data_IF_978714083423
#
_entry.id   IF_978714083423
#
_cell.length_a   1.000
_cell.length_b   1.000
_cell.length_c   1.000
_cell.angle_alpha   90.00
_cell.angle_beta   90.00
_cell.angle_gamma   90.00
#
_symmetry.space_group_name_H-M   'P 1'
#
loop_
_entity.id
_entity.type
_entity.pdbx_description
1 polymer ?
#
# COMPACT_ATOMS: atom_id res chain seq x y z
N UNK A 1 25.04 -2.09 11.89
CA UNK A 1 26.37 -2.32 11.01
C UNK A 1 26.62 -3.69 9.53
N UNK A 2 26.47 -4.79 10.72
CA UNK A 2 26.34 -6.18 9.91
C UNK A 2 25.21 -6.24 8.86
N UNK A 3 23.94 -5.63 9.90
CA UNK A 3 23.13 -5.66 8.57
C UNK A 3 22.80 -4.77 7.78
N UNK A 4 23.03 -3.19 7.80
CA UNK A 4 23.04 -2.15 6.69
C UNK A 4 24.46 -3.06 5.74
N UNK A 5 25.55 -3.25 6.48
CA UNK A 5 26.48 -3.79 4.97
C UNK A 5 25.62 -5.27 4.43
N UNK A 6 25.29 -6.23 4.43
CA UNK A 6 24.08 -7.28 4.28
C UNK A 6 23.01 -6.82 2.88
N UNK A 7 22.53 -5.24 3.29
CA UNK A 7 21.36 -4.65 2.67
C UNK A 7 22.03 -3.99 1.70
N UNK A 8 23.48 -3.55 1.78
CA UNK A 8 24.60 -2.44 0.72
C UNK A 8 24.48 -3.51 -0.07
N UNK A 9 24.82 -4.86 0.03
CA UNK A 9 25.32 -6.06 -1.01
C UNK A 9 24.13 -6.29 -1.79
N UNK A 10 23.16 -6.75 -0.71
CA UNK A 10 22.02 -7.07 -1.32
C UNK A 10 21.08 -5.86 -2.97
N UNK A 11 21.35 -5.00 -2.44
CA UNK A 11 20.99 -3.24 -3.10
C UNK A 11 21.73 -3.88 -4.24
N UNK A 12 22.95 -3.75 -4.06
CA UNK A 12 24.23 -4.08 -5.50
C UNK A 12 24.06 -5.22 -6.58
N UNK A 13 23.08 -6.55 -5.81
CA UNK A 13 22.36 -7.00 -7.00
C UNK A 13 21.25 -6.96 -7.42
N UNK A 14 20.94 -5.95 -7.28
CA UNK A 14 19.38 -5.69 -7.56
C UNK A 14 18.90 -4.85 -9.25
N UNK A 15 18.55 -5.55 -10.06
CA UNK A 15 18.63 -4.89 -11.33
C UNK A 15 18.37 -3.46 -11.58
N UNK A 16 19.12 -2.94 -12.85
CA UNK A 16 19.30 -1.59 -13.14
C UNK A 16 17.48 -0.65 -12.61
N UNK A 17 16.76 -1.53 -13.13
CA UNK A 17 15.44 -0.86 -12.91
C UNK A 17 14.60 -1.32 -11.87
N UNK A 18 14.75 -2.16 -10.78
CA UNK A 18 14.58 -1.97 -9.56
C UNK A 18 14.65 -0.93 -8.29
N UNK A 19 16.50 -0.15 -9.01
CA UNK A 19 17.04 0.27 -8.44
C UNK A 19 16.44 1.82 -8.64
N UNK A 20 16.06 2.25 -9.72
CA UNK A 20 15.79 3.52 -10.37
C UNK A 20 13.96 3.38 -9.94
N UNK A 21 13.40 2.29 -9.84
CA UNK A 21 12.31 2.36 -9.14
C UNK A 21 11.57 2.78 -7.75
N UNK A 22 12.35 2.40 -7.48
CA UNK A 22 12.90 2.23 -5.40
C UNK A 22 13.30 3.88 -5.51
N UNK A 23 14.59 4.22 -5.91
CA UNK A 23 14.94 5.83 -6.42
C UNK A 23 13.66 6.79 -6.39
N UNK A 24 12.86 6.44 -7.35
CA UNK A 24 12.07 7.13 -7.56
C UNK A 24 10.84 6.33 -6.37
N UNK A 25 10.17 6.05 -5.95
CA UNK A 25 9.49 5.60 -4.90
C UNK A 25 9.94 6.57 -3.48
N UNK A 26 11.05 6.64 -3.76
CA UNK A 26 11.55 7.04 -2.44
C UNK A 26 11.57 8.54 -2.70
N UNK A 27 12.10 9.28 -3.52
CA UNK A 27 11.49 11.19 -3.98
C UNK A 27 10.15 11.17 -3.73
N UNK A 28 9.02 10.15 -4.37
CA UNK A 28 7.38 10.39 -4.20
C UNK A 28 7.20 9.97 -2.66
N UNK A 29 7.30 9.24 -1.80
CA UNK A 29 7.44 9.60 -0.98
C UNK A 29 7.92 10.31 0.61
N UNK A 30 8.93 10.63 0.10
CA UNK A 30 9.24 12.08 0.73
C UNK A 30 8.72 13.26 0.63
N UNK A 31 7.84 13.94 -0.67
CA UNK A 31 7.51 14.27 -1.14
C UNK A 31 5.84 14.56 -0.13
N UNK A 32 5.49 13.72 -0.16
CA UNK A 32 4.18 12.80 0.24
C UNK A 32 4.44 13.12 1.79
N UNK A 33 5.68 12.93 2.19
CA UNK A 33 5.63 12.64 3.65
C UNK A 33 5.57 14.34 4.50
N UNK A 34 6.48 15.26 3.31
CA UNK A 34 6.40 16.12 3.86
C UNK A 34 4.97 17.16 3.61
N UNK A 35 4.41 16.77 2.80
CA UNK A 35 2.53 17.31 2.68
C UNK A 35 1.64 16.42 3.67
N UNK A 36 1.93 15.49 4.07
CA UNK A 36 1.45 14.80 5.50
C UNK A 36 1.10 15.63 6.66
N UNK A 37 2.38 16.40 6.89
CA UNK A 37 2.45 16.82 8.31
C UNK A 37 2.18 18.41 8.03
N UNK A 38 2.87 18.57 7.06
CA UNK A 38 3.11 20.15 6.84
C UNK A 38 1.88 21.28 6.34
N UNK A 39 1.43 20.54 5.67
CA UNK A 39 -0.16 21.03 4.59
C UNK A 39 -1.11 21.92 5.58
N UNK A 40 -1.02 20.70 6.48
CA UNK A 40 -2.39 21.28 7.44
C UNK A 40 -1.83 22.68 8.44
N UNK A 41 -0.72 22.79 8.89
CA UNK A 41 -0.12 23.84 9.81
C UNK A 41 -0.17 24.75 8.61
N UNK A 42 -0.16 24.62 7.39
CA UNK A 42 0.05 25.56 6.24
C UNK A 42 -1.47 26.34 6.08
N UNK A 43 -2.33 25.41 5.82
CA UNK A 43 -3.74 26.02 6.13
C UNK A 43 -4.34 26.74 6.65
N UNK A 44 -4.14 26.56 8.05
CA UNK A 44 -4.29 27.39 9.47
C UNK A 44 -3.53 28.69 9.43
N UNK A 45 -2.15 28.34 8.85
CA UNK A 45 -1.31 29.91 8.93
C UNK A 45 -1.97 30.73 8.01
N UNK A 46 -2.86 30.39 6.70
CA UNK A 46 -3.47 31.18 5.91
C UNK A 46 -4.45 31.96 6.55
N UNK A 47 -5.00 31.69 7.74
CA UNK A 47 -5.91 31.85 8.50
C UNK A 47 -7.51 31.22 8.15
N UNK A 48 -7.17 29.90 7.78
CA UNK A 48 -8.34 28.94 7.81
C UNK A 48 -8.46 28.22 8.99
N UNK A 49 -10.00 27.36 8.93
CA UNK A 49 -10.53 26.60 10.37
C UNK A 49 -10.34 25.23 10.14
N UNK A 50 -10.27 24.23 11.20
CA UNK A 50 -9.55 22.92 10.60
C UNK A 50 -10.84 22.47 10.37
N UNK A 51 -12.12 23.14 10.18
CA UNK A 51 -13.05 22.26 9.05
C UNK A 51 -12.98 22.41 7.26
N UNK A 52 -11.66 23.30 7.07
CA UNK A 52 -10.93 23.48 5.83
C UNK A 52 -10.16 22.45 5.52
N UNK A 53 -9.19 22.35 6.39
CA UNK A 53 -8.34 20.96 6.51
C UNK A 53 -9.26 19.92 6.38
N UNK A 54 -10.12 19.95 7.39
CA UNK A 54 -11.41 18.50 7.08
C UNK A 54 -11.78 18.36 5.81
N UNK A 55 -12.21 19.13 5.10
CA UNK A 55 -12.86 19.25 3.90
C UNK A 55 -11.72 18.95 2.81
N UNK A 56 -10.47 19.82 2.64
CA UNK A 56 -9.69 19.26 2.02
C UNK A 56 -8.97 17.44 1.87
N UNK A 57 -8.35 17.18 3.32
CA UNK A 57 -8.23 16.05 3.54
C UNK A 57 -9.60 15.03 3.23
N UNK A 58 -10.90 14.89 3.13
CA UNK A 58 -11.94 14.17 2.52
C UNK A 58 -11.85 14.14 1.15
N UNK A 59 -12.14 15.50 0.76
CA UNK A 59 -11.89 15.70 -1.11
C UNK A 59 -11.43 14.95 -1.27
N UNK A 60 -9.65 14.84 -1.37
CA UNK A 60 -8.54 14.53 -1.57
C UNK A 60 -8.77 13.01 -1.75
N UNK A 61 -8.66 12.38 -0.39
CA UNK A 61 -8.62 10.87 -0.43
C UNK A 61 -9.99 10.61 -0.96
N UNK A 62 -11.41 11.03 -1.19
CA UNK A 62 -12.27 10.66 -2.12
C UNK A 62 -11.80 10.44 -3.56
N UNK A 63 -11.10 11.07 -3.93
CA UNK A 63 -10.18 11.70 -5.50
C UNK A 63 -9.67 10.39 -5.42
N UNK A 64 -8.81 9.72 -4.65
CA UNK A 64 -7.69 8.93 -4.51
C UNK A 64 -8.57 7.61 -4.63
N UNK A 65 -9.73 7.54 -3.89
CA UNK A 65 -10.40 6.28 -3.44
C UNK A 65 -11.22 5.84 -5.22
N UNK A 66 -11.81 6.59 -5.45
CA UNK A 66 -12.16 6.87 -6.93
C UNK A 66 -11.14 6.44 -7.94
N UNK A 67 -10.26 7.38 -8.20
CA UNK A 67 -9.21 6.81 -9.11
C UNK A 67 -8.56 5.02 -9.04
N UNK A 68 -8.80 4.18 -7.66
CA UNK A 68 -7.90 3.40 -7.67
C UNK A 68 -8.33 2.48 -8.97
N UNK A 69 -9.56 2.41 -8.94
CA UNK A 69 -10.16 1.37 -10.14
C UNK A 69 -9.98 1.76 -11.63
N UNK A 70 -9.59 3.03 -12.18
CA UNK A 70 -9.56 3.12 -13.02
C UNK A 70 -7.77 3.50 -13.45
N UNK A 71 -7.09 3.63 -12.21
CA UNK A 71 -5.63 3.47 -11.95
C UNK A 71 -5.03 1.96 -12.56
N UNK A 72 -5.89 1.11 -11.88
CA UNK A 72 -5.82 -1.05 -11.99
C UNK A 72 -6.02 -1.39 -13.41
N UNK A 73 -7.32 -0.53 -13.60
CA UNK A 73 -7.35 -1.02 -15.60
C UNK A 73 -6.10 -0.89 -16.18
N UNK A 74 -5.95 0.92 -16.36
CA UNK A 74 -5.47 1.21 -16.71
C UNK A 74 -3.92 0.50 -16.86
N UNK A 75 -4.00 0.28 -15.95
CA UNK A 75 -2.42 -0.75 -15.41
C UNK A 75 -2.11 -2.03 -16.12
N UNK A 76 -2.85 -2.93 -16.23
CA UNK A 76 -3.10 -4.03 -17.00
C UNK A 76 -3.13 -3.94 -18.30
N UNK A 77 -4.02 -2.80 -19.34
CA UNK A 77 -3.79 -2.62 -20.61
C UNK A 77 -2.75 -2.05 -20.77
N UNK A 78 -2.50 -1.00 -20.25
CA UNK A 78 -1.28 -0.03 -20.76
C UNK A 78 0.11 0.20 -19.95
N UNK A 79 1.36 0.82 -20.28
CA UNK A 79 2.45 0.36 -19.46
C UNK A 79 2.77 1.12 -18.41
N UNK A 80 2.69 0.07 -17.47
CA UNK A 80 2.77 0.54 -15.77
C UNK A 80 4.40 1.63 -15.67
N UNK A 81 5.08 1.60 -16.95
CA UNK A 81 6.36 2.74 -15.96
C UNK A 81 5.50 4.05 -16.52
N UNK A 82 4.94 4.10 -17.94
CA UNK A 82 4.09 5.10 -18.16
C UNK A 82 3.39 5.58 -17.24
N UNK A 83 2.63 5.42 -16.61
CA UNK A 83 1.65 5.42 -15.98
C UNK A 83 2.11 6.02 -14.43
N UNK A 84 3.02 4.98 -14.10
CA UNK A 84 3.91 5.70 -12.99
C UNK A 84 4.42 7.25 -13.28
N UNK A 85 5.01 7.28 -14.59
CA UNK A 85 5.52 8.42 -14.40
C UNK A 85 4.71 9.63 -14.42
N UNK A 86 3.55 9.73 -15.75
CA UNK A 86 2.22 10.51 -15.85
C UNK A 86 2.02 10.40 -13.87
N UNK A 87 1.62 9.02 -12.99
CA UNK A 87 1.72 9.83 -11.54
C UNK A 87 2.34 10.48 -10.53
N UNK A 88 3.59 10.39 -11.20
CA UNK A 88 4.96 11.60 -10.89
C UNK A 88 4.70 12.93 -11.30
N UNK A 89 4.96 13.26 -12.05
CA UNK A 89 4.53 14.40 -13.29
C UNK A 89 3.79 15.13 -12.53
N UNK A 90 1.89 14.73 -12.41
CA UNK A 90 0.83 15.36 -12.26
C UNK A 90 0.80 15.38 -11.11
N UNK A 91 1.07 14.46 -10.03
CA UNK A 91 1.09 14.29 -8.41
C UNK A 91 1.97 15.21 -8.32
N UNK A 92 3.26 15.31 -8.50
CA UNK A 92 4.50 16.55 -8.29
C UNK A 92 3.78 18.00 -8.57
N UNK A 93 3.37 18.33 -10.02
CA UNK A 93 2.36 19.23 -10.42
C UNK A 93 1.49 20.12 -9.70
N UNK A 94 1.12 19.20 -9.04
CA UNK A 94 -0.48 19.66 -8.24
C UNK A 94 -0.10 20.12 -7.04
N UNK A 95 0.89 19.00 -6.19
CA UNK A 95 1.12 19.27 -5.24
C UNK A 95 1.71 20.56 -4.88
N UNK A 96 2.72 21.20 -5.87
CA UNK A 96 3.41 22.59 -6.02
C UNK A 96 2.31 23.73 -6.50
N UNK A 97 1.56 23.38 -7.00
CA UNK A 97 0.15 24.18 -7.05
C UNK A 97 -0.52 24.50 -5.62
N UNK A 98 -0.61 23.47 -5.02
CA UNK A 98 -1.29 23.27 -3.93
C UNK A 98 -0.02 24.25 -2.46
N UNK A 99 0.87 24.79 -2.85
CA UNK A 99 1.56 25.70 -2.24
C UNK A 99 1.51 27.02 -2.83
N UNK A 100 0.89 27.01 -3.70
CA UNK A 100 0.95 28.94 -4.46
C UNK A 100 -0.02 29.30 -4.20
N UNK A 101 -1.11 28.43 -3.63
CA UNK A 101 -2.73 28.90 -3.73
C UNK A 101 -3.31 29.60 -2.01
N UNK A 102 -4.07 30.22 -2.09
CA UNK A 102 -4.37 31.32 -1.12
C UNK A 102 -5.67 30.82 -1.38
N UNK A 103 -6.43 30.92 -2.53
CA UNK A 103 -7.68 30.79 -2.14
C UNK A 103 -8.48 29.78 -2.37
N UNK A 104 -9.40 29.66 -0.71
CA UNK A 104 -9.94 28.12 -0.76
C UNK A 104 -10.42 27.43 -1.96
N UNK A 105 -11.02 28.00 -3.09
CA UNK A 105 -11.36 27.08 -4.21
C UNK A 105 -10.15 26.33 -4.83
N UNK A 106 -9.35 27.28 -4.99
CA UNK A 106 -7.96 26.39 -5.76
C UNK A 106 -7.25 25.78 -4.56
N UNK A 107 -7.56 25.49 -3.41
CA UNK A 107 -6.86 24.85 -3.03
C UNK A 107 -7.72 23.05 -2.41
N UNK A 108 -8.91 23.44 -3.28
CA UNK A 108 -9.85 22.45 -2.85
C UNK A 108 -9.82 21.91 -4.60
N UNK A 109 -9.67 22.45 -5.25
CA UNK A 109 -9.41 22.10 -6.59
C UNK A 109 -8.26 21.47 -7.31
N UNK A 110 -6.88 21.79 -6.48
CA UNK A 110 -5.86 21.33 -6.18
C UNK A 110 -5.84 19.98 -5.45
N UNK A 111 -6.57 20.17 -4.61
CA UNK A 111 -6.72 18.79 -3.69
C UNK A 111 -7.19 17.73 -4.62
N UNK A 112 -8.57 17.54 -5.19
CA UNK A 112 -8.86 16.85 -6.06
C UNK A 112 -7.81 16.38 -6.80
N UNK A 113 -7.64 17.11 -7.87
CA UNK A 113 -6.28 16.93 -8.73
C UNK A 113 -5.33 16.11 -8.24
N UNK A 114 -4.69 16.74 -7.46
CA UNK A 114 -3.67 16.29 -6.55
C UNK A 114 -4.09 14.72 -5.92
N UNK A 115 -5.24 14.10 -5.31
CA UNK A 115 -5.79 12.59 -5.35
C UNK A 115 -6.37 12.06 -6.54
N UNK A 116 -6.58 12.89 -7.54
CA UNK A 116 -6.76 11.83 -8.22
C UNK A 116 -5.33 11.17 -9.25
N UNK A 117 -4.32 11.76 -8.89
CA UNK A 117 -2.89 10.61 -9.05
C UNK A 117 -2.43 10.73 -7.97
N UNK A 118 -2.74 10.53 -6.89
CA UNK A 118 -1.89 9.99 -5.73
C UNK A 118 -1.80 8.53 -5.90
N UNK A 119 -3.27 7.86 -6.02
CA UNK A 119 -2.97 6.41 -6.20
C UNK A 119 -2.54 5.67 -7.02
N UNK A 120 -2.02 6.24 -7.98
CA UNK A 120 -0.60 5.54 -9.11
C UNK A 120 0.00 4.58 -8.27
N UNK A 121 0.69 5.26 -7.40
CA UNK A 121 2.04 4.35 -7.03
C UNK A 121 1.50 3.47 -5.95
N UNK A 122 0.40 3.95 -5.34
CA UNK A 122 -0.60 2.60 -4.56
C UNK A 122 -0.81 1.23 -5.22
N UNK A 123 -1.39 1.68 -6.13
CA UNK A 123 -1.91 0.82 -7.14
C UNK A 123 -1.28 -0.40 -8.03
N UNK A 124 0.08 0.85 -8.62
CA UNK A 124 0.77 -0.03 -9.76
C UNK A 124 2.32 -0.23 -9.49
N UNK A 125 2.79 -0.08 -8.06
CA UNK A 125 4.53 -0.26 -7.06
C UNK A 125 4.19 -1.69 -7.40
N UNK A 126 3.93 -2.66 -6.73
CA UNK A 126 3.30 -3.81 -6.66
C UNK A 126 3.07 -4.63 -7.76
N UNK A 127 2.43 -4.43 -8.57
CA UNK A 127 1.88 -5.06 -9.75
C UNK A 127 3.48 -4.87 -10.39
N UNK A 128 3.73 -3.36 -10.69
CA UNK A 128 5.53 -3.41 -11.49
C UNK A 128 6.27 -4.19 -11.23
N UNK A 129 6.05 -4.40 -9.70
CA UNK A 129 7.80 -5.02 -8.87
C UNK A 129 7.40 -6.32 -9.43
N UNK A 130 6.40 -6.37 -9.74
CA UNK A 130 6.15 -8.34 -9.67
C UNK A 130 6.64 -8.89 -11.15
N UNK A 131 6.52 -7.79 -12.21
CA UNK A 131 6.90 -8.13 -13.40
C UNK A 131 8.30 -8.04 -13.88
N UNK A 132 9.22 -7.63 -12.79
CA UNK A 132 10.82 -7.15 -12.77
C UNK A 132 11.42 -8.33 -12.00
N UNK A 133 10.62 -9.00 -11.32
CA UNK A 133 11.14 -9.45 -9.88
C UNK A 133 11.00 -10.96 -10.09
N UNK A 134 11.83 -11.82 -10.29
CA UNK A 134 11.84 -13.67 -9.48
C UNK A 134 10.88 -13.85 -9.00
N UNK A 135 9.79 -14.54 -8.78
CA UNK A 135 8.70 -15.14 -8.28
C UNK A 135 9.41 -15.32 -6.87
N UNK A 136 10.36 -16.03 -6.56
CA UNK A 136 10.94 -16.66 -5.37
C UNK A 136 11.61 -15.26 -4.88
N UNK A 137 11.56 -14.49 -5.21
CA UNK A 137 12.20 -12.93 -4.27
C UNK A 137 11.03 -12.05 -4.37
N UNK A 138 10.00 -12.16 -5.01
CA UNK A 138 8.63 -11.11 -4.97
C UNK A 138 8.61 -10.70 -3.27
N UNK A 139 8.05 -11.93 -2.38
CA UNK A 139 8.13 -11.12 -0.78
C UNK A 139 8.87 -10.21 -0.12
N UNK A 140 10.32 -11.07 -0.36
CA UNK A 140 11.36 -10.38 0.29
C UNK A 140 11.50 -9.04 -0.68
N UNK A 141 11.21 -8.44 -1.95
CA UNK A 141 11.28 -7.21 -2.22
C UNK A 141 9.81 -6.21 -2.11
N UNK A 142 8.92 -6.72 -1.81
CA UNK A 142 7.82 -6.16 -1.66
C UNK A 142 7.58 -5.50 -0.04
N UNK A 143 8.26 -6.77 0.97
CA UNK A 143 8.84 -6.20 2.43
C UNK A 143 9.93 -4.83 2.46
N UNK A 144 10.98 -5.02 1.49
CA UNK A 144 11.78 -4.27 1.09
C UNK A 144 11.18 -2.71 0.38
N UNK A 145 10.22 -3.01 -0.23
CA UNK A 145 9.21 -1.34 -0.74
C UNK A 145 8.46 -0.98 0.49
N UNK A 146 8.10 -1.80 1.01
CA UNK A 146 6.69 -1.08 1.74
C UNK A 146 7.65 -0.44 3.00
N UNK A 147 8.76 -1.01 3.76
CA UNK A 147 9.68 -0.46 4.49
C UNK A 147 10.18 1.02 3.98
N UNK A 148 10.66 0.77 2.78
CA UNK A 148 11.07 2.17 2.05
C UNK A 148 10.08 2.63 1.92
N UNK A 149 8.69 2.56 1.99
CA UNK A 149 7.58 3.37 1.93
C UNK A 149 7.30 4.55 2.72
N UNK A 150 7.41 3.71 3.98
CA UNK A 150 7.01 4.15 5.65
C UNK A 150 8.52 4.83 5.76
N UNK A 151 9.52 4.54 5.90
CA UNK A 151 10.76 5.19 5.87
C UNK A 151 10.93 6.56 5.24
N UNK A 152 10.84 6.30 4.39
CA UNK A 152 10.60 7.82 3.17
C UNK A 152 9.63 8.84 3.93
N UNK A 153 8.25 8.45 3.93
CA UNK A 153 7.19 8.93 4.73
C UNK A 153 7.63 10.13 5.67
N UNK A 154 8.19 8.69 6.95
CA UNK A 154 8.94 9.38 8.11
C UNK A 154 10.11 10.38 8.30
N UNK A 155 10.87 10.10 6.61
CA UNK A 155 12.04 11.26 6.81
C UNK A 155 11.64 12.23 5.95
N UNK A 156 10.33 12.02 5.52
CA UNK A 156 9.56 13.27 4.61
C UNK A 156 9.22 13.93 5.75
N UNK A 157 8.60 13.52 6.51
CA UNK A 157 7.78 14.53 7.90
C UNK A 157 8.73 14.99 8.86
N UNK A 158 9.80 14.45 8.80
CA UNK A 158 10.59 15.04 10.18
C UNK A 158 11.43 15.92 9.51
N UNK A 159 11.82 15.70 8.76
CA UNK A 159 12.87 16.64 7.59
C UNK A 159 11.92 17.52 7.53
N UNK A 160 11.21 17.99 6.84
CA UNK A 160 10.12 19.07 6.09
C UNK A 160 9.96 19.83 7.52
N UNK A 161 9.37 19.22 8.64
CA UNK A 161 9.50 19.91 9.93
C UNK A 161 10.55 20.69 10.69
N UNK A 162 11.57 19.84 11.06
CA UNK A 162 13.05 20.73 10.98
C UNK A 162 13.28 21.28 9.79
N UNK A 163 13.47 21.17 8.72
CA UNK A 163 13.28 22.15 8.03
C UNK A 163 12.55 23.94 7.82
N UNK A 164 11.37 23.35 8.10
CA UNK A 164 10.14 24.75 8.57
C UNK A 164 10.58 25.37 9.78
N UNK A 165 11.08 24.70 10.86
CA UNK A 165 11.09 25.27 12.05
C UNK A 165 12.69 26.23 11.89
N UNK A 166 13.99 25.32 11.06
CA UNK A 166 15.14 26.22 10.57
C UNK A 166 14.85 27.55 9.82
N UNK A 167 14.21 27.39 9.12
CA UNK A 167 13.71 28.76 8.00
C UNK A 167 13.09 29.52 8.79
N UNK A 168 12.12 29.68 9.94
CA UNK A 168 11.85 30.19 10.93
C UNK A 168 12.63 30.91 11.49
N UNK A 169 13.70 30.60 12.02
CA UNK A 169 14.70 30.55 12.83
C UNK A 169 15.77 31.41 12.35
N UNK A 170 15.89 31.42 10.85
CA UNK A 170 16.79 32.25 10.13
C UNK A 170 15.86 33.39 9.40
N UNK A 171 14.58 33.72 10.49
CA UNK A 171 13.74 34.96 10.33
C UNK A 171 12.79 34.64 9.29
N UNK A 172 12.46 34.09 8.28
CA UNK A 172 11.39 33.16 7.60
C UNK A 172 10.04 33.97 8.31
N UNK A 173 9.27 34.45 7.71
CA UNK A 173 7.67 34.22 7.96
C UNK A 173 7.17 32.49 8.21
N UNK A 174 6.58 31.92 9.25
CA UNK A 174 6.38 31.14 9.51
C UNK A 174 5.20 30.24 8.01
N UNK A 175 4.62 31.11 7.62
CA UNK A 175 3.67 30.42 6.53
C UNK A 175 4.67 30.70 5.30
N UNK A 176 5.48 31.66 5.27
CA UNK A 176 6.59 31.21 3.67
C UNK A 176 7.54 30.08 4.46
N UNK A 177 7.36 30.15 5.33
CA UNK A 177 8.77 28.71 5.61
C UNK A 177 7.89 27.83 5.29
N UNK A 178 6.98 27.28 5.64
CA UNK A 178 5.73 26.35 5.43
C UNK A 178 5.60 25.89 4.12
N UNK A 179 5.42 26.98 2.98
CA UNK A 179 5.50 26.90 1.84
C UNK A 179 6.63 26.67 0.96
N UNK A 180 7.75 27.30 1.19
CA UNK A 180 9.28 26.47 1.18
C UNK A 180 9.25 25.07 0.99
N UNK A 181 8.67 24.70 2.12
CA UNK A 181 9.08 23.52 2.66
C UNK A 181 8.18 22.23 1.89
N UNK A 182 6.79 22.78 1.79
CA UNK A 182 5.96 22.35 0.80
C UNK A 182 5.86 22.31 -0.83
N UNK A 183 6.90 23.56 -1.26
CA UNK A 183 7.18 23.51 -2.91
C UNK A 183 8.37 22.13 -2.50
N UNK A 184 9.30 22.10 -2.03
CA UNK A 184 10.32 21.47 -2.31
C UNK A 184 9.94 19.76 -2.13
N UNK A 185 9.11 19.40 -1.34
CA UNK A 185 8.24 18.20 -0.97
C UNK A 185 7.30 18.18 -2.54
N UNK A 186 6.60 18.81 -3.35
CA UNK A 186 6.26 18.75 -4.26
C UNK A 186 7.44 18.54 -5.15
N UNK A 187 7.98 19.51 -5.34
CA UNK A 187 9.00 19.09 -6.31
C UNK A 187 10.06 17.55 -6.21
N UNK A 188 10.40 17.23 -4.89
CA UNK A 188 10.37 15.97 -4.96
C UNK A 188 9.51 14.89 -5.45
N UNK A 189 8.77 15.54 -5.15
CA UNK A 189 7.27 13.91 -5.56
C UNK A 189 7.32 14.49 -7.15
N UNK A 190 7.57 15.78 -8.31
CA UNK A 190 7.76 15.54 -9.34
C UNK A 190 9.23 14.89 -9.71
N UNK A 191 9.80 15.07 -9.21
CA UNK A 191 11.38 14.58 -9.87
C UNK A 191 11.20 13.08 -9.75
N UNK A 192 10.59 12.42 -9.04
CA UNK A 192 10.19 10.99 -8.73
C UNK A 192 10.12 10.13 -10.22
N UNK A 193 9.72 11.29 -11.80
CA UNK A 193 9.74 10.84 -12.58
C UNK A 193 10.99 10.63 -13.57
N UNK A 194 12.25 11.64 -13.10
CA UNK A 194 13.32 11.30 -13.90
C UNK A 194 14.03 9.68 -13.82
N UNK A 195 14.35 9.35 -12.33
CA UNK A 195 14.96 7.98 -12.42
C UNK A 195 13.84 6.87 -13.30
N UNK A 196 11.99 7.16 -13.59
CA UNK A 196 11.75 6.58 -13.96
C UNK A 196 11.72 6.50 -15.88
N UNK A 197 12.05 7.78 -16.04
CA UNK A 197 12.55 7.96 -17.30
C UNK A 197 13.81 6.73 -18.22
N UNK A 198 14.67 6.61 -17.05
CA UNK A 198 16.35 5.75 -17.71
C UNK A 198 15.35 4.38 -16.89
N UNK A 199 14.11 4.31 -16.55
CA UNK A 199 13.79 2.79 -16.75
C UNK A 199 13.86 1.76 -18.19
N UNK A 200 14.26 0.95 -18.28
CA UNK A 200 14.03 0.22 -19.72
C UNK A 200 12.54 -0.94 -19.36
N UNK A 201 11.78 -0.58 -20.61
CA UNK A 201 10.72 -1.70 -20.55
C UNK A 201 11.38 -2.97 -21.54
N UNK A 202 11.17 -4.30 -21.02
CA UNK A 202 11.55 -5.41 -21.33
C UNK A 202 10.42 -5.75 -22.64
N UNK A 203 9.93 -5.77 -23.20
CA UNK A 203 9.44 -5.46 -24.70
C UNK A 203 8.74 -7.20 -24.66
N UNK A 204 9.96 -8.32 -24.22
CA UNK A 204 9.60 -9.94 -24.21
C UNK A 204 8.30 -10.03 -23.83
N UNK A 205 8.40 -9.91 -22.51
CA UNK A 205 6.57 -9.94 -21.72
C UNK A 205 5.99 -9.42 -22.31
N UNK A 206 5.84 -9.05 -22.96
CA UNK A 206 4.24 -8.38 -24.11
C UNK A 206 4.21 -9.13 -25.16
N UNK A 207 5.51 -9.57 -26.06
CA UNK A 207 5.46 -10.63 -26.83
C UNK A 207 4.91 -11.81 -26.84
N UNK A 208 5.00 -12.26 -26.07
CA UNK A 208 4.61 -14.00 -25.52
C UNK A 208 2.59 -14.00 -25.74
N UNK A 209 2.10 -12.48 -25.82
CA UNK A 209 0.31 -12.54 -25.53
C UNK A 209 0.26 -12.69 -26.74
N UNK A 210 0.82 -12.38 -28.29
CA UNK A 210 0.84 -12.56 -29.48
C UNK A 210 0.25 -14.08 -30.08
N UNK A 211 -0.59 -14.55 -30.48
CA UNK A 211 -0.29 -16.06 -30.75
C UNK A 211 0.59 -16.27 -31.86
N UNK A 212 1.73 -16.63 -31.30
CA UNK A 212 2.53 -16.97 -32.30
C UNK A 212 1.81 -17.70 -33.03
N UNK A 213 2.27 -16.88 -34.62
CA UNK A 213 1.95 -17.17 -35.35
C UNK A 213 2.69 -18.22 -36.49
N UNK A 214 2.65 -19.36 -36.52
CA UNK A 214 3.63 -20.78 -36.45
C UNK A 214 4.15 -20.30 -37.78
N UNK A 215 5.05 -19.75 -38.31
CA UNK A 215 5.76 -19.73 -39.39
C UNK A 215 6.28 -20.95 -40.19
N UNK A 216 5.50 -21.49 -41.09
CA UNK A 216 5.55 -22.84 -41.94
C UNK A 216 7.31 -23.32 -41.93
N UNK A 217 7.90 -23.86 -41.45
CA UNK A 217 8.75 -24.63 -41.84
C UNK A 217 9.16 -25.45 -42.79
N UNK A 218 9.53 -24.66 -44.15
CA UNK A 218 9.52 -25.76 -45.54
C UNK A 218 10.76 -26.16 -44.86
N UNK A 219 10.17 -27.99 -45.08
CA UNK A 219 10.67 -29.02 -45.03
C UNK A 219 9.72 -30.62 -45.49
N UNK A 220 9.44 -30.52 -46.52
CA UNK A 220 10.01 -31.84 -47.22
C UNK A 220 8.56 -32.81 -47.02
N UNK A 221 7.36 -32.42 -48.43
CA UNK A 221 6.40 -32.98 -48.91
C UNK A 221 6.56 -34.54 -49.21
N UNK A 222 5.81 -35.51 -48.32
CA UNK A 222 5.02 -36.43 -49.06
C UNK A 222 5.09 -37.62 -47.34
N UNK A 223 3.79 -37.54 -47.32
CA UNK A 223 2.80 -38.01 -45.80
C UNK A 223 2.23 -37.24 -44.89
N UNK A 224 1.93 -36.40 -44.95
CA UNK A 224 1.42 -35.31 -44.09
C UNK A 224 -0.12 -34.99 -44.01
N UNK A 225 -0.74 -35.15 -45.37
CA UNK A 225 -2.33 -34.94 -45.89
C UNK A 225 -3.14 -35.78 -44.84
N UNK A 226 -3.07 -36.95 -44.66
CA UNK A 226 -4.07 -37.27 -43.09
C UNK A 226 -3.78 -37.27 -41.82
N UNK A 227 -2.61 -36.43 -41.46
CA UNK A 227 -2.40 -35.74 -40.02
C UNK A 227 -2.90 -34.35 -40.05
N UNK A 228 -2.73 -33.77 -41.45
CA UNK A 228 -3.28 -32.04 -41.30
C UNK A 228 -4.50 -32.22 -41.17
N UNK A 229 -5.64 -32.73 -41.81
CA UNK A 229 -6.80 -32.72 -42.00
C UNK A 229 -7.38 -33.24 -40.23
N UNK A 230 -7.02 -33.76 -39.42
CA UNK A 230 -7.19 -33.81 -37.98
C UNK A 230 -6.47 -32.73 -37.10
N UNK A 231 -5.72 -31.89 -37.25
CA UNK A 231 -5.11 -31.23 -36.29
C UNK A 231 -5.86 -29.48 -36.79
N UNK A 232 -6.29 -29.71 -37.85
CA UNK A 232 -6.88 -28.35 -38.20
C UNK A 232 -8.91 -27.87 -37.45
N UNK A 233 -9.18 -29.33 -36.65
CA UNK A 233 -10.71 -29.34 -36.22
C UNK A 233 -9.93 -29.14 -34.73
N UNK A 234 -9.18 -29.11 -33.89
CA UNK A 234 -9.41 -29.00 -32.64
C UNK A 234 -9.56 -27.37 -32.47
N UNK A 235 -10.17 -27.18 -31.71
CA UNK A 235 -10.56 -25.52 -31.46
C UNK A 235 -9.97 -25.58 -30.31
N UNK A 236 -8.96 -24.25 -30.33
CA UNK A 236 -7.82 -23.73 -29.06
C UNK A 236 -9.19 -24.05 -28.13
N UNK A 237 -8.66 -24.47 -26.87
CA UNK A 237 -9.39 -24.45 -25.93
C UNK A 237 -9.90 -22.99 -25.20
N UNK A 238 -10.63 -22.36 -25.91
CA UNK A 238 -11.93 -21.23 -25.36
C UNK A 238 -11.95 -21.46 -23.97
N UNK A 239 -12.16 -22.62 -23.58
CA UNK A 239 -12.27 -22.88 -21.97
C UNK A 239 -11.13 -22.35 -21.12
N UNK A 240 -9.99 -22.50 -21.86
CA UNK A 240 -9.14 -22.17 -20.37
C UNK A 240 -9.29 -20.83 -20.29
N UNK A 241 -9.09 -19.85 -21.22
CA UNK A 241 -9.26 -18.42 -20.48
C UNK A 241 -10.51 -18.10 -19.68
N UNK A 242 -11.36 -18.63 -19.83
CA UNK A 242 -13.02 -18.55 -19.33
C UNK A 242 -12.73 -19.62 -17.79
N UNK A 243 -12.25 -20.11 -17.97
CA UNK A 243 -12.20 -20.96 -16.37
C UNK A 243 -10.64 -20.05 -15.68
N UNK A 244 -9.52 -19.44 -16.20
CA UNK A 244 -8.56 -18.50 -15.72
C UNK A 244 -9.64 -17.40 -14.63
N UNK A 245 -10.01 -16.44 -15.82
CA UNK A 245 -11.04 -15.47 -15.45
C UNK A 245 -11.83 -16.10 -14.04
N UNK A 246 -13.11 -16.59 -14.36
CA UNK A 246 -13.62 -17.09 -13.40
C UNK A 246 -12.91 -17.35 -12.16
N UNK A 247 -11.76 -18.34 -12.19
CA UNK A 247 -10.76 -18.43 -10.64
C UNK A 247 -10.34 -17.34 -9.86
N UNK A 248 -9.90 -16.36 -11.07
CA UNK A 248 -9.30 -14.85 -10.81
C UNK A 248 -10.46 -13.89 -10.09
N UNK A 249 -11.75 -13.77 -10.34
CA UNK A 249 -12.88 -13.49 -10.20
C UNK A 249 -12.92 -13.70 -9.03
N UNK A 250 -13.18 -14.80 -8.54
CA UNK A 250 -13.37 -15.16 -7.09
C UNK A 250 -12.28 -15.23 -6.14
N UNK A 251 -11.09 -15.65 -6.54
CA UNK A 251 -10.10 -14.64 -5.77
C UNK A 251 -10.25 -13.27 -5.19
N UNK A 252 -10.32 -12.51 -6.06
CA UNK A 252 -10.42 -10.83 -6.31
C UNK A 252 -12.04 -10.96 -5.10
N UNK A 253 -12.36 -11.37 -5.51
CA UNK A 253 -14.01 -11.78 -4.52
C UNK A 253 -13.58 -12.18 -3.36
N UNK A 254 -12.45 -12.79 -2.80
CA UNK A 254 -12.67 -13.22 -1.66
C UNK A 254 -11.17 -12.50 -0.80
N UNK A 255 -10.29 -11.35 -1.35
CA UNK A 255 -9.58 -10.49 -1.22
C UNK A 255 -10.54 -9.12 -1.19
N UNK A 256 -11.00 -8.87 -1.28
CA UNK A 256 -12.44 -7.71 -0.90
C UNK A 256 -13.14 -8.00 0.16
N UNK A 257 -13.47 -9.33 0.55
CA UNK A 257 -14.43 -9.54 1.86
C UNK A 257 -13.21 -9.47 3.00
N UNK A 258 -11.91 -10.00 3.02
CA UNK A 258 -11.42 -9.83 3.84
C UNK A 258 -10.53 -8.60 4.17
N UNK A 259 -10.11 -7.34 3.63
CA UNK A 259 -9.95 -6.38 3.32
C UNK A 259 -10.80 -5.39 3.36
N UNK A 260 -11.93 -5.70 3.29
CA UNK A 260 -13.30 -4.62 3.70
C UNK A 260 -13.70 -4.80 5.07
N UNK A 261 -13.15 -5.88 5.83
CA UNK A 261 -13.58 -6.69 7.08
C UNK A 261 -12.24 -5.44 7.96
N UNK A 262 -10.94 -5.93 7.64
CA UNK A 262 -9.72 -5.37 8.08
C UNK A 262 -9.84 -3.54 7.44
N UNK A 263 -10.42 -3.18 6.68
CA UNK A 263 -10.82 -1.75 6.23
C UNK A 263 -12.02 -1.01 7.60
N UNK A 264 -12.85 -1.94 8.03
CA UNK A 264 -14.12 -1.17 8.67
C UNK A 264 -13.32 -1.54 10.06
N UNK A 265 -12.53 -2.93 10.32
CA UNK A 265 -12.13 -2.40 12.07
C UNK A 265 -11.19 -1.40 12.31
N UNK A 266 -9.73 -1.66 11.22
CA UNK A 266 -8.91 -0.48 11.24
C UNK A 266 -9.89 1.12 10.97
N UNK A 267 -10.77 1.04 10.30
CA UNK A 267 -11.71 2.32 10.61
C UNK A 267 -12.43 3.01 11.82
N UNK A 268 -12.44 2.46 12.54
CA UNK A 268 -12.94 2.14 13.88
C UNK A 268 -11.89 2.86 14.78
N UNK A 269 -10.24 2.27 14.82
CA UNK A 269 -9.70 2.51 15.96
C UNK A 269 -8.73 3.55 15.58
N UNK A 270 -7.92 3.37 14.26
CA UNK A 270 -7.06 3.95 13.91
C UNK A 270 -6.91 5.05 13.38
N UNK A 271 -8.02 5.74 12.63
CA UNK A 271 -8.36 6.78 12.92
C UNK A 271 -8.09 8.21 13.89
N UNK A 272 -8.82 6.88 14.89
CA UNK A 272 -8.96 8.24 16.25
C UNK A 272 -7.88 7.69 17.29
N UNK A 273 -7.26 7.03 17.25
CA UNK A 273 -5.63 6.81 18.06
C UNK A 273 -5.49 8.02 18.89
N UNK A 274 -5.28 9.34 18.24
CA UNK A 274 -4.60 10.66 18.41
C UNK A 274 -5.70 10.82 19.69
N UNK A 275 -6.81 10.82 19.15
CA UNK A 275 -7.94 10.90 20.05
C UNK A 275 -8.67 10.09 21.83
N UNK A 276 -7.95 8.73 21.33
CA UNK A 276 -8.15 7.93 22.40
C UNK A 276 -7.43 8.16 23.43
N UNK A 277 -6.14 8.25 22.81
CA UNK A 277 -4.56 8.51 23.77
C UNK A 277 -4.91 9.96 24.60
N UNK A 278 -5.25 10.98 24.01
CA UNK A 278 -5.40 12.63 24.42
C UNK A 278 -6.62 12.17 25.21
N UNK A 279 -7.49 11.72 25.23
CA UNK A 279 -9.05 12.00 26.25
C UNK A 279 -8.79 11.01 27.00
N UNK A 280 -8.23 9.86 27.13
CA UNK A 280 -8.02 8.78 28.44
C UNK A 280 -6.67 8.75 28.74
N UNK A 281 -5.65 9.57 28.78
CA UNK A 281 -4.98 9.64 28.93
C UNK A 281 -4.11 10.97 29.12
N UNK A 282 -4.54 11.84 28.48
CA UNK A 282 -4.05 13.08 28.66
C UNK A 282 -2.92 13.12 28.34
N UNK A 283 -2.42 12.30 27.09
CA UNK A 283 -1.15 12.41 26.11
C UNK A 283 -1.09 13.67 25.41
N UNK A 284 0.47 14.51 25.57
CA UNK A 284 0.71 15.86 24.88
C UNK A 284 0.77 15.48 23.57
N UNK A 285 0.60 16.66 22.61
CA UNK A 285 0.50 16.15 21.14
C UNK A 285 1.64 15.75 21.10
N UNK A 286 3.26 16.09 21.78
CA UNK A 286 4.28 15.44 20.95
C UNK A 286 4.28 14.30 21.81
N UNK A 287 3.98 13.86 22.70
CA UNK A 287 3.99 12.63 23.14
C UNK A 287 2.97 11.98 22.36
N UNK A 288 2.34 12.27 21.55
CA UNK A 288 1.66 11.11 20.47
C UNK A 288 2.43 11.11 18.93
N UNK A 289 2.73 12.25 18.64
CA UNK A 289 4.17 12.20 17.78
C UNK A 289 5.13 10.93 17.93
N UNK A 290 5.72 11.23 19.22
CA UNK A 290 6.58 10.50 19.37
C UNK A 290 6.26 9.11 19.44
N UNK A 291 4.94 8.78 19.97
CA UNK A 291 4.36 6.75 20.04
C UNK A 291 4.06 6.72 18.33
N UNK A 292 3.79 7.54 17.74
CA UNK A 292 3.25 7.09 16.07
C UNK A 292 4.94 7.18 15.52
N UNK A 293 5.56 7.70 15.92
CA UNK A 293 6.90 7.78 14.82
C UNK A 293 8.06 6.04 15.30
N UNK A 294 7.42 5.98 16.86
CA UNK A 294 7.93 5.05 17.64
C UNK A 294 7.19 3.42 16.62
N UNK A 295 5.98 3.48 16.32
CA UNK A 295 5.04 2.32 15.73
C UNK A 295 5.44 2.50 14.48
N UNK A 296 5.85 3.47 13.61
CA UNK A 296 6.45 3.36 12.23
C UNK A 296 7.72 2.57 12.21
N UNK A 297 8.28 3.20 13.19
CA UNK A 297 9.92 2.34 13.13
C UNK A 297 9.86 0.75 13.48
N UNK A 298 8.81 0.27 14.29
CA UNK A 298 8.54 -1.20 14.78
C UNK A 298 7.57 -1.68 13.62
N UNK A 299 6.84 -1.25 12.97
CA UNK A 299 6.58 -2.00 11.58
C UNK A 299 7.49 -1.93 10.80
N UNK A 300 8.47 -1.06 10.20
CA UNK A 300 9.73 -1.48 9.38
C UNK A 300 10.21 -2.43 9.98
N UNK A 301 10.54 -2.50 11.10
CA UNK A 301 11.33 -3.73 11.77
C UNK A 301 10.30 -4.96 11.10
N UNK A 302 9.04 -5.20 12.12
CA UNK A 302 7.92 -6.14 12.07
C UNK A 302 7.69 -6.37 10.20
N UNK A 303 7.71 -5.31 9.13
CA UNK A 303 7.88 -5.77 7.39
C UNK A 303 8.73 -6.58 7.19
N UNK A 304 10.17 -6.20 7.74
CA UNK A 304 11.66 -6.91 7.32
C UNK A 304 11.35 -8.26 8.09
N UNK A 305 11.26 -8.52 8.83
CA UNK A 305 10.98 -9.76 9.51
C UNK A 305 10.04 -10.76 9.11
N UNK A 306 9.10 -10.22 8.29
CA UNK A 306 7.85 -10.99 7.95
C UNK A 306 7.99 -12.19 7.09
N UNK A 307 8.92 -12.03 5.76
CA UNK A 307 9.11 -12.60 5.03
C UNK A 307 9.97 -13.88 5.45
N UNK A 308 10.98 -14.00 6.53
CA UNK A 308 11.68 -14.98 7.27
C UNK A 308 10.37 -15.76 8.03
N UNK A 309 9.39 -15.27 8.89
CA UNK A 309 8.53 -16.48 8.85
C UNK A 309 7.30 -16.79 8.03
N UNK A 310 7.35 -16.31 7.19
CA UNK A 310 6.52 -16.96 5.75
C UNK A 310 7.58 -17.52 5.14
N UNK A 311 8.69 -17.67 4.91
CA UNK A 311 9.33 -19.17 4.47
C UNK A 311 9.39 -20.11 5.42
N UNK A 312 9.41 -20.06 6.83
CA UNK A 312 9.18 -21.02 7.75
C UNK A 312 7.67 -21.95 7.64
N UNK A 313 6.75 -21.00 7.74
CA UNK A 313 5.29 -21.92 8.31
C UNK A 313 4.29 -21.07 6.86
N UNK A 314 4.90 -20.83 5.73
CA UNK A 314 3.91 -20.88 4.79
C UNK A 314 3.40 -19.39 4.57
N UNK A 315 3.48 -18.63 3.34
CA UNK A 315 2.35 -17.14 3.39
C UNK A 315 1.14 -16.92 4.36
N UNK A 316 0.39 -17.94 4.27
CA UNK A 316 -1.14 -17.55 4.07
C UNK A 316 -1.22 -17.78 6.03
N UNK A 317 -0.43 -18.73 6.55
CA UNK A 317 -0.47 -19.30 8.20
C UNK A 317 0.49 -17.96 8.62
N UNK A 318 1.56 -17.04 7.95
CA UNK A 318 2.39 -15.84 8.10
C UNK A 318 1.55 -15.01 8.47
N UNK A 319 0.57 -14.65 7.73
CA UNK A 319 -0.53 -13.87 7.85
C UNK A 319 -1.38 -13.70 9.00
N UNK A 320 -1.96 -14.90 9.11
CA UNK A 320 -2.73 -15.20 10.11
C UNK A 320 -2.55 -15.26 11.44
N UNK A 321 -1.57 -15.41 11.63
CA UNK A 321 -0.41 -15.44 13.18
C UNK A 321 0.06 -14.29 13.13
N UNK A 322 0.37 -13.68 12.47
CA UNK A 322 0.93 -11.58 12.92
C UNK A 322 -0.40 -11.19 13.11
N UNK A 323 -1.68 -11.25 12.24
CA UNK A 323 -2.98 -10.92 12.58
C UNK A 323 -3.61 -11.80 13.98
N UNK A 324 -3.66 -12.47 14.20
CA UNK A 324 -3.56 -13.09 15.45
C UNK A 324 -3.46 -13.17 16.82
N UNK A 325 -1.75 -12.82 16.59
CA UNK A 325 -1.08 -12.57 17.59
C UNK A 325 -1.07 -10.94 17.64
N UNK A 326 -1.79 -10.08 17.22
CA UNK A 326 -2.09 -9.05 17.19
C UNK A 326 -3.82 -8.49 18.41
N UNK A 327 -4.14 -9.25 18.23
CA UNK A 327 -5.01 -9.21 18.82
C UNK A 327 -5.05 -9.15 20.08
N UNK A 328 -4.73 -10.12 21.34
CA UNK A 328 -4.13 -9.85 22.89
C UNK A 328 -3.33 -8.21 22.79
N UNK A 329 -2.62 -7.35 22.27
CA UNK A 329 -1.98 -6.24 22.27
C UNK A 329 -3.32 -4.95 21.61
N UNK A 330 -4.13 -5.51 20.63
CA UNK A 330 -5.37 -4.48 20.70
C UNK A 330 -6.25 -4.47 21.65
N UNK A 331 -6.57 -5.69 22.50
CA UNK A 331 -7.43 -5.85 24.13
C UNK A 331 -6.51 -5.19 24.97
N UNK A 332 -5.53 -5.44 24.64
CA UNK A 332 -4.67 -4.40 26.33
C UNK A 332 -4.86 -2.99 26.23
N UNK A 333 -4.40 -2.55 25.02
CA UNK A 333 -4.91 -1.31 24.41
C UNK A 333 -6.08 -0.61 24.81
N UNK A 334 -7.19 -1.53 24.60
CA UNK A 334 -8.54 -0.87 24.80
C UNK A 334 -9.16 -1.00 25.62
N UNK A 335 -8.46 -1.79 26.79
CA UNK A 335 -9.40 -2.05 28.09
C UNK A 335 -8.14 -1.65 29.38
N UNK A 336 -6.92 -1.13 29.09
CA UNK A 336 -5.85 -1.07 30.37
C UNK A 336 -5.90 0.44 30.43
N UNK A 337 -6.16 0.93 32.05
CA UNK A 337 -6.34 2.16 32.33
C UNK A 337 -4.44 3.00 32.45
N UNK A 338 -3.72 1.99 32.21
CA UNK A 338 -1.97 2.57 32.45
C UNK A 338 -1.93 3.06 30.98
N UNK A 339 -1.23 4.27 30.80
CA UNK A 339 -0.74 4.82 29.63
C UNK A 339 0.64 3.68 29.08
N UNK A 340 1.38 3.17 29.80
CA UNK A 340 2.56 2.65 29.40
C UNK A 340 1.81 1.18 28.94
N UNK A 341 1.31 0.52 29.26
CA UNK A 341 0.66 -0.65 28.88
C UNK A 341 0.27 -0.89 27.68
N UNK A 342 -0.91 0.62 27.22
CA UNK A 342 -1.57 1.09 26.31
C UNK A 342 -0.22 1.31 25.01
N UNK A 343 0.64 2.52 25.40
CA UNK A 343 1.51 2.55 24.59
C UNK A 343 2.44 1.32 24.12
N UNK A 344 3.02 0.38 24.83
CA UNK A 344 3.29 -0.72 24.60
C UNK A 344 2.37 -2.06 23.93
N UNK A 345 1.66 -1.64 24.44
CA UNK A 345 0.78 -2.97 22.97
C UNK A 345 0.17 -2.05 21.96
N UNK A 346 0.09 -1.11 22.11
CA UNK A 346 -0.14 0.07 20.63
C UNK A 346 0.97 -0.24 19.54
N UNK A 347 2.19 -0.35 20.14
CA UNK A 347 3.19 -0.20 19.13
C UNK A 347 3.34 -1.66 18.88
N UNK A 348 3.00 -2.66 19.65
CA UNK A 348 3.06 -4.50 19.06
C UNK A 348 2.07 -4.38 18.07
N UNK A 349 0.84 -3.85 18.46
CA UNK A 349 -0.28 -4.54 17.44
C UNK A 349 0.00 -3.87 16.23
N UNK A 350 0.41 -2.22 16.23
CA UNK A 350 0.74 -1.59 14.78
C UNK A 350 1.88 -2.10 14.24
N UNK A 351 2.79 -3.03 14.73
CA UNK A 351 3.64 -3.42 14.17
C UNK A 351 3.55 -5.27 13.47
N UNK A 352 2.61 -5.83 14.45
CA UNK A 352 2.21 -6.97 14.29
C UNK A 352 1.00 -6.88 12.64
N UNK A 353 0.16 -6.37 12.97
CA UNK A 353 -0.88 -5.88 11.86
C UNK A 353 -0.08 -5.50 10.62
N UNK A 354 0.48 -4.95 10.74
CA UNK A 354 1.49 -3.90 9.07
C UNK A 354 2.42 -5.17 8.59
N UNK A 355 3.05 -5.81 9.00
CA UNK A 355 3.93 -7.23 9.20
C UNK A 355 3.18 -7.91 8.11
N UNK A 356 1.59 -8.34 8.39
CA UNK A 356 1.24 -8.91 6.99
C UNK A 356 1.51 -8.34 5.71
N UNK A 357 1.33 -6.80 5.52
CA UNK A 357 1.02 -6.28 4.17
C UNK A 357 1.85 -6.76 3.23
N UNK A 358 2.84 -6.54 3.41
CA UNK A 358 3.79 -7.01 1.81
C UNK A 358 3.67 -8.82 1.33
N UNK A 359 3.15 -9.58 2.49
CA UNK A 359 2.57 -11.03 2.40
C UNK A 359 1.42 -11.20 1.81
N UNK A 360 0.29 -10.29 2.08
CA UNK A 360 -0.97 -10.25 1.43
C UNK A 360 -0.34 -9.95 -0.42
N UNK A 361 0.14 -8.99 -0.27
CA UNK A 361 0.66 -8.34 -1.40
C UNK A 361 1.28 -9.32 -2.21
N UNK A 362 2.39 -10.34 -2.01
CA UNK A 362 2.87 -11.27 -2.54
C UNK A 362 1.84 -12.81 -2.80
N UNK A 363 0.83 -13.08 -2.06
CA UNK A 363 -0.34 -13.94 -2.21
C UNK A 363 -1.18 -13.49 -3.76
N UNK A 364 -1.42 -11.67 -3.05
CA UNK A 364 -2.59 -11.54 -4.43
C UNK A 364 -1.45 -11.78 -5.94
N UNK A 365 -0.25 -11.50 -5.91
CA UNK A 365 0.00 -11.12 -7.23
C UNK A 365 0.17 -12.78 -7.59
N UNK A 366 0.78 -13.88 -6.75
CA UNK A 366 0.90 -15.15 -7.11
C UNK A 366 0.16 -15.46 -7.41
N UNK A 367 -1.24 -15.42 -6.91
CA UNK A 367 -2.72 -16.14 -6.94
C UNK A 367 -3.00 -15.92 -8.16
N UNK A 368 -2.90 -14.63 -9.13
CA UNK A 368 -3.91 -13.86 -9.93
C UNK A 368 -3.04 -13.77 -11.29
N UNK A 369 -3.66 -13.73 -12.04
CA UNK A 369 -2.71 -13.73 -13.29
C UNK A 369 -2.17 -12.60 -13.63
N UNK A 370 -1.26 -12.60 -14.29
CA UNK A 370 -0.74 -10.90 -14.75
C UNK A 370 -1.47 -10.32 -15.27
N UNK A 371 -2.11 -10.67 -16.24
CA UNK A 371 -3.53 -9.41 -16.75
C UNK A 371 -4.50 -8.68 -15.89
N UNK A 372 -4.50 -9.39 -14.77
CA UNK A 372 -5.88 -8.93 -13.96
C UNK A 372 -5.10 -8.65 -12.58
N UNK A 373 -3.46 -8.37 -12.11
CA UNK A 373 -2.68 -7.69 -11.14
C UNK A 373 -3.39 -6.20 -10.65
N UNK A 374 -3.03 -5.94 -11.50
CA UNK A 374 -3.98 -4.14 -10.94
C UNK A 374 -4.75 -3.88 -10.69
N UNK A 375 -6.04 -4.57 -11.71
CA UNK A 375 -7.52 -4.74 -11.20
C UNK A 375 -7.69 -5.01 -9.66
N UNK A 376 -6.67 -6.24 -9.56
CA UNK A 376 -7.06 -7.16 -7.95
C UNK A 376 -6.43 -6.18 -7.42
N UNK A 377 -5.13 -5.22 -7.28
CA UNK A 377 -4.74 -4.56 -6.26
C UNK A 377 -5.20 -3.36 -5.81
N UNK A 378 -6.13 -2.61 -6.79
CA UNK A 378 -6.94 -1.70 -6.72
C UNK A 378 -8.53 -1.80 -5.92
N UNK A 379 -8.93 -2.98 -6.77
CA UNK A 379 -10.43 -3.51 -5.62
C UNK A 379 -9.90 -4.08 -4.43
N UNK A 380 -8.66 -4.59 -4.06
CA UNK A 380 -8.63 -5.08 -2.67
C UNK A 380 -8.15 -3.31 -1.94
N UNK A 381 -7.46 -2.59 -2.08
CA UNK A 381 -7.24 -1.10 -1.92
C UNK A 381 -8.31 -0.28 -1.85
N UNK A 382 -9.45 0.03 -2.90
CA UNK A 382 -10.57 0.24 -2.66
C UNK A 382 -11.73 -0.06 -1.49
N UNK A 383 -11.57 -1.35 -1.30
CA UNK A 383 -12.34 -2.52 -0.25
C UNK A 383 -11.93 -1.79 1.12
N UNK A 384 -10.41 -1.70 1.35
CA UNK A 384 -9.77 -1.47 2.53
C UNK A 384 -10.15 0.31 2.83
N UNK A 385 -9.99 0.98 1.89
CA UNK A 385 -10.27 2.29 1.78
C UNK A 385 -12.17 2.89 2.13
N UNK A 386 -13.15 2.09 1.58
CA UNK A 386 -14.73 2.02 1.61
C UNK A 386 -14.41 1.68 3.50
N UNK A 387 -13.67 0.53 3.67
CA UNK A 387 -14.33 0.03 4.99
C UNK A 387 -13.64 1.15 5.90
N UNK A 388 -12.60 1.73 5.96
CA UNK A 388 -11.91 2.79 6.29
C UNK A 388 -13.03 3.67 7.14
N UNK A 389 -13.31 4.62 5.72
CA UNK A 389 -14.08 5.78 5.51
C UNK A 389 -15.44 5.82 6.10
N UNK A 390 -16.01 4.73 6.47
CA UNK A 390 -17.58 4.28 6.64
C UNK A 390 -17.68 4.53 8.08
N UNK A 391 -16.40 4.24 9.34
CA UNK A 391 -16.59 3.55 10.11
C UNK A 391 -16.56 5.06 11.36
N UNK A 392 -16.09 5.95 10.86
CA UNK A 392 -16.61 7.48 11.68
C UNK A 392 -17.49 7.44 12.64
N UNK A 393 -18.65 7.55 11.89
CA UNK A 393 -20.07 7.76 12.40
C UNK A 393 -19.70 6.81 13.64
N UNK A 394 -19.86 5.77 13.38
CA UNK A 394 -19.94 4.20 14.60
C UNK A 394 -19.44 4.79 15.24
N UNK A 395 -17.72 4.84 15.56
CA UNK A 395 -16.76 4.92 16.26
C UNK A 395 -17.40 6.33 17.29
N UNK A 396 -17.99 7.76 16.47
CA UNK A 396 -18.52 8.99 17.43
C UNK A 396 -19.65 8.92 17.78
N UNK A 397 -20.59 7.74 17.65
CA UNK A 397 -21.29 7.57 18.16
C UNK A 397 -21.13 6.50 19.47
N UNK A 398 -20.40 5.49 19.31
CA UNK A 398 -20.21 4.74 20.73
C UNK A 398 -19.47 5.38 21.60
N UNK A 399 -18.57 6.88 21.07
CA UNK A 399 -17.75 7.10 21.94
C UNK A 399 -18.85 8.30 22.65
N UNK A 400 -19.73 8.72 22.13
CA UNK A 400 -20.37 9.41 22.91
C UNK A 400 -21.55 9.26 23.75
N UNK A 401 -22.39 7.81 23.36
CA UNK A 401 -23.04 6.83 23.72
C UNK A 401 -22.81 6.58 25.25
N UNK A 402 -21.71 5.60 25.40
CA UNK A 402 -21.01 4.95 26.56
C UNK A 402 -19.68 5.80 26.98
N UNK A 403 -19.11 6.71 26.56
CA UNK A 403 -18.12 7.64 27.40
C UNK A 403 -16.77 7.12 26.55
N UNK A 404 -15.92 7.95 27.61
CA UNK A 404 -14.82 7.67 27.07
C UNK A 404 -13.75 6.62 27.32
N UNK A 405 -14.27 5.72 28.47
CA UNK A 405 -13.84 4.26 28.76
C UNK A 405 -14.52 3.35 27.96
N UNK A 406 -15.85 3.16 28.36
CA UNK A 406 -16.78 2.08 27.40
C UNK A 406 -16.88 2.43 25.68
N UNK A 407 -17.02 3.24 25.57
CA UNK A 407 -16.93 3.61 24.44
C UNK A 407 -15.76 3.35 23.29
N UNK A 408 -14.42 3.30 23.75
CA UNK A 408 -13.36 2.85 23.00
C UNK A 408 -13.33 1.54 23.69
N UNK A 409 -13.47 1.08 24.90
CA UNK A 409 -13.38 -0.60 24.77
C UNK A 409 -14.20 -1.49 23.89
N UNK A 410 -15.65 -1.15 23.45
CA UNK A 410 -16.60 -1.33 22.73
C UNK A 410 -15.86 -1.24 21.56
N UNK A 411 -14.94 -0.31 20.61
CA UNK A 411 -14.61 0.12 19.43
C UNK A 411 -13.57 -0.86 19.38
N UNK A 412 -12.86 -0.93 20.53
CA UNK A 412 -11.46 -1.86 19.95
C UNK A 412 -12.53 -3.55 20.11
N UNK A 413 -13.22 -4.03 21.06
CA UNK A 413 -13.77 -5.63 21.17
C UNK A 413 -14.41 -5.47 20.04
N UNK A 414 -14.96 -4.49 18.83
CA UNK A 414 -15.66 -4.60 17.31
C UNK A 414 -14.61 -5.04 16.88
N UNK A 415 -13.73 -4.76 16.77
CA UNK A 415 -12.36 -4.47 15.72
C UNK A 415 -11.78 -5.91 15.64
N UNK A 416 -11.39 -6.51 16.89
CA UNK A 416 -11.16 -7.49 17.51
C UNK A 416 -11.52 -8.44 16.78
N UNK A 417 -13.13 -8.65 17.07
CA UNK A 417 -14.01 -9.76 16.35
C UNK A 417 -14.09 -9.21 14.66
N UNK A 418 -13.88 -8.29 14.45
CA UNK A 418 -13.56 -8.42 12.98
C UNK A 418 -12.22 -9.07 12.33
N UNK A 419 -11.43 -8.51 13.10
CA UNK A 419 -9.80 -9.31 12.74
C UNK A 419 -10.55 -10.65 12.41
N UNK A 420 -10.36 -11.08 13.96
CA UNK A 420 -10.58 -12.96 13.82
C UNK A 420 -11.31 -12.82 12.70
N UNK A 421 -12.68 -12.50 12.42
CA UNK A 421 -12.99 -13.33 11.41
C UNK A 421 -12.83 -13.08 9.94
N UNK A 422 -11.77 -11.83 9.88
CA UNK A 422 -11.22 -11.59 8.48
C UNK A 422 -9.98 -12.88 8.75
N UNK A 423 -9.56 -12.90 9.68
CA UNK A 423 -8.09 -14.17 10.00
C UNK A 423 -9.04 -15.26 9.53
N UNK A 424 -9.68 -15.87 9.83
CA UNK A 424 -10.20 -17.22 9.71
C UNK A 424 -10.85 -17.25 8.24
N UNK A 425 -11.55 -16.26 8.06
CA UNK A 425 -11.97 -16.47 6.57
C UNK A 425 -10.71 -16.65 5.16
N UNK A 426 -9.63 -15.54 6.17
CA UNK A 426 -8.45 -15.49 5.04
C UNK A 426 -7.56 -17.23 4.95
N UNK A 427 -7.13 -17.49 6.15
CA UNK A 427 -6.89 -18.98 6.74
C UNK A 427 -7.79 -20.10 5.71
N UNK A 428 -8.96 -20.15 5.98
CA UNK A 428 -9.72 -20.97 4.64
C UNK A 428 -9.64 -20.71 3.34
N UNK A 429 -10.11 -19.33 3.01
CA UNK A 429 -10.14 -19.31 1.48
C UNK A 429 -8.90 -19.70 0.62
N UNK A 430 -7.75 -18.85 1.57
CA UNK A 430 -6.36 -19.20 0.96
C UNK A 430 -5.52 -20.50 1.38
N UNK A 431 -5.92 -21.25 1.84
CA UNK A 431 -5.05 -22.48 2.50
C UNK A 431 -4.65 -23.33 1.40
N UNK A 432 -2.94 -23.39 1.12
CA UNK A 432 -2.27 -23.98 0.24
C UNK A 432 -3.03 -25.47 0.27
N UNK A 433 -3.50 -26.43 -0.87
CA UNK A 433 -3.32 -27.71 -0.58
C UNK A 433 -2.27 -28.10 -0.30
N UNK A 434 -2.66 -29.17 0.48
CA UNK A 434 -1.09 -30.36 1.19
C UNK A 434 -0.79 -30.68 -0.31
N UNK A 435 0.88 -30.77 -0.13
CA UNK A 435 1.57 -31.34 -1.31
C UNK A 435 1.18 -32.58 -1.23
N UNK A 436 0.83 -33.35 -2.47
CA UNK A 436 -0.10 -34.86 -2.80
C UNK A 436 1.24 -35.73 -2.53
N UNK A 437 1.02 -36.40 -1.41
CA UNK A 437 2.17 -37.51 -1.32
C UNK A 437 3.01 -38.01 -2.47
N UNK A 438 2.28 -37.80 -3.86
CA UNK A 438 3.39 -38.35 -5.04
C UNK A 438 4.02 -37.31 -5.38
N UNK A 439 4.56 -36.11 -4.66
CA UNK A 439 5.74 -35.15 -5.12
C UNK A 439 7.14 -35.76 -4.17
N UNK A 440 6.89 -35.95 -2.97
CA UNK A 440 7.75 -36.61 -1.88
C UNK A 440 8.47 -38.18 -2.31
N UNK A 441 8.07 -38.63 -3.04
CA UNK A 441 8.74 -39.94 -4.15
C UNK A 441 9.84 -39.75 -5.01
N UNK A 442 9.73 -38.52 -5.62
CA UNK A 442 10.65 -37.86 -6.77
C UNK A 442 11.88 -37.18 -6.62
N UNK A 443 11.70 -37.28 -4.82
CA UNK A 443 13.03 -36.51 -3.90
C UNK A 443 13.76 -37.54 -3.20
N UNK A 444 13.39 -38.46 -3.25
CA UNK A 444 14.07 -39.90 -2.03
C UNK A 444 14.74 -40.98 -3.16
#
# INVERSE_FOLDING_TARGET
LRALRQIHVEIGGWSRNIQLFFLASLLYQIGNGMFSVLYNLYIQGLGYDDTMNGQIVSIQSLATAIMFIPIGFSGDKFSRKKLLIIGALFSGAFLIGRSFDYAASGLIWFAVFSGLFAGVFQVLAIPYLAENVKKSQRLKMFSYYSSLVLASQVLGSLGGGVLADVLHSAGMAKVTGLQTVLFMGGAATLAAFIPLLFVTENQESRTDLKPKQLQPRQHSVRGAEAELTRAVITPLPIDDDTRIKKRDSKLIGQFIVTQLLIGLGSGLVVPYLNLYFTNRFAVSLSGMSILIALGQIMTIVSMLIGPTLAAKVGSVRAVVIFQVLSLPFLLFTGFTNLLFIASVSFLFRQALMNAANPIHSAILVDRISDKRRGIANSMMQTSFMIGWATMGPVQSYLVTTYGTYWGYAITFSITGCLYVISSLMYFFMFREPKPSVAVLADRS
#
